data_IF_270874550858
#
_entry.id   IF_270874550858
#
_cell.length_a   1.000
_cell.length_b   1.000
_cell.length_c   1.000
_cell.angle_alpha   90.00
_cell.angle_beta   90.00
_cell.angle_gamma   90.00
#
_symmetry.space_group_name_H-M   'P 1'
#
loop_
_entity.id
_entity.type
_entity.pdbx_description
1 polymer ?
#
# COMPACT_ATOMS: atom_id res chain seq x y z
N UNK A 1 -13.82 1.52 11.11
CA UNK A 1 -13.89 0.84 9.70
C UNK A 1 -13.96 -0.10 9.72
N UNK A 2 -14.98 -1.29 8.96
CA UNK A 2 -15.29 -2.93 9.07
C UNK A 2 -13.65 -3.42 8.35
N UNK A 3 -13.10 -4.45 9.20
CA UNK A 3 -12.05 -5.28 8.78
C UNK A 3 -12.66 -6.24 8.24
N UNK A 4 -12.03 -6.29 6.82
CA UNK A 4 -12.61 -7.51 5.44
C UNK A 4 -11.31 -8.88 6.03
N UNK A 5 -12.11 -10.20 5.92
CA UNK A 5 -11.51 -11.22 6.67
C UNK A 5 -11.32 -11.75 5.33
N UNK A 6 -10.87 -12.97 5.56
CA UNK A 6 -10.88 -13.73 3.73
C UNK A 6 -11.54 -14.75 3.90
N UNK A 7 -12.87 -14.91 4.16
CA UNK A 7 -13.73 -15.24 3.71
C UNK A 7 -14.53 -14.50 3.12
N UNK A 8 -14.07 -12.92 3.10
CA UNK A 8 -15.07 -11.68 2.66
C UNK A 8 -14.01 -10.78 2.33
N UNK A 9 -13.04 -10.92 0.84
CA UNK A 9 -11.89 -9.83 1.37
C UNK A 9 -12.45 -8.26 0.34
N UNK A 10 -11.53 -7.82 0.18
CA UNK A 10 -11.92 -6.76 -0.26
C UNK A 10 -11.13 -6.50 -1.52
N UNK A 11 -12.20 -6.60 -3.12
CA UNK A 11 -11.76 -6.71 -4.62
C UNK A 11 -11.93 -5.34 -4.72
N UNK A 12 -10.15 -4.86 -5.03
CA UNK A 12 -9.56 -3.53 -5.97
C UNK A 12 -9.25 -3.82 -7.27
N UNK A 13 -8.45 -2.76 -7.59
CA UNK A 13 -7.93 -2.27 -8.31
C UNK A 13 -7.07 -1.37 -8.32
N UNK A 14 -5.73 -1.84 -9.00
CA UNK A 14 -4.60 -1.34 -9.20
C UNK A 14 -5.32 0.31 -9.54
N UNK A 15 -4.07 1.30 -9.26
CA UNK A 15 -4.21 2.51 -9.90
C UNK A 15 -4.62 3.20 -11.10
N UNK A 16 -3.99 1.98 -12.03
CA UNK A 16 -4.62 2.22 -13.49
C UNK A 16 -6.04 2.05 -13.93
N UNK A 17 -6.29 1.04 -12.99
CA UNK A 17 -7.48 0.50 -13.25
C UNK A 17 -7.41 -1.19 -14.30
N UNK A 18 -6.71 -1.29 -14.72
CA UNK A 18 -6.04 -2.26 -15.40
C UNK A 18 -5.80 -3.57 -14.86
N UNK A 19 -5.56 -3.49 -13.34
CA UNK A 19 -5.53 -5.24 -12.56
C UNK A 19 -6.59 -5.34 -11.19
N UNK A 20 -7.41 -6.25 -11.34
CA UNK A 20 -7.45 -6.45 -9.90
C UNK A 20 -6.74 -7.17 -9.14
N UNK A 21 -7.29 -6.96 -7.41
CA UNK A 21 -6.61 -7.81 -7.02
C UNK A 21 -7.38 -8.31 -5.55
N UNK A 22 -7.25 -8.99 -4.35
CA UNK A 22 -7.97 -8.67 -3.03
C UNK A 22 -7.61 -8.54 -2.16
N UNK A 23 -7.24 -8.11 -1.09
CA UNK A 23 -7.28 -7.52 0.19
C UNK A 23 -7.72 -7.88 1.18
N UNK A 24 -7.09 -8.60 2.63
CA UNK A 24 -8.24 -8.59 3.65
C UNK A 24 -7.04 -8.50 4.93
N UNK A 25 -7.86 -8.61 5.99
CA UNK A 25 -6.66 -8.38 7.41
C UNK A 25 -7.01 -9.87 7.95
N UNK A 26 -5.30 -10.39 8.18
CA UNK A 26 -5.33 -11.79 8.97
C UNK A 26 -4.16 -11.53 9.83
N UNK A 27 -4.21 -12.48 10.97
CA UNK A 27 -3.53 -12.42 11.88
C UNK A 27 -2.01 -13.40 11.63
N UNK A 28 -1.07 -12.79 11.66
CA UNK A 28 0.49 -13.78 11.21
C UNK A 28 1.04 -13.02 12.77
N UNK A 29 1.54 -13.98 13.67
CA UNK A 29 2.41 -14.26 14.25
C UNK A 29 2.34 -13.15 15.53
N UNK A 30 1.06 -13.37 15.48
CA UNK A 30 0.34 -12.19 17.17
C UNK A 30 0.13 -10.88 16.23
N UNK A 31 0.79 -10.53 14.96
CA UNK A 31 -0.12 -8.97 14.89
C UNK A 31 -0.78 -8.97 13.50
N UNK A 32 -1.82 -7.93 13.37
CA UNK A 32 -2.51 -8.15 12.27
C UNK A 32 -1.44 -6.98 11.03
N UNK A 33 -1.80 -8.32 9.92
CA UNK A 33 -1.44 -7.88 8.66
C UNK A 33 -2.29 -7.60 7.48
N UNK A 34 -2.27 -7.10 6.00
CA UNK A 34 -2.69 -6.71 5.07
C UNK A 34 -2.16 -8.06 4.28
N UNK A 35 -2.92 -8.98 4.00
CA UNK A 35 -2.94 -9.87 2.91
C UNK A 35 -3.21 -9.38 1.51
N UNK A 36 -2.84 -9.44 0.69
CA UNK A 36 -2.83 -8.99 -0.39
C UNK A 36 -2.49 -10.01 -2.22
N UNK A 37 -3.50 -10.23 -2.36
CA UNK A 37 -3.36 -11.94 -3.52
C UNK A 37 -3.47 -11.11 -4.94
N UNK A 38 -2.97 -11.52 -5.56
CA UNK A 38 -2.66 -10.94 -7.19
C UNK A 38 -2.45 -12.08 -7.91
N UNK A 39 -3.34 -12.34 -8.67
CA UNK A 39 -3.07 -13.73 -9.13
C UNK A 39 -2.78 -14.94 -8.09
N UNK A 40 -1.82 -15.40 -8.60
CA UNK A 40 -1.04 -16.30 -7.90
C UNK A 40 -0.13 -15.96 -6.13
N UNK A 41 0.12 -14.49 -7.03
CA UNK A 41 0.97 -14.02 -5.30
C UNK A 41 0.60 -13.13 -4.69
N UNK A 42 0.85 -14.22 -3.22
CA UNK A 42 0.25 -13.32 -2.27
C UNK A 42 1.48 -12.35 -1.33
N UNK A 43 0.95 -11.05 -1.26
CA UNK A 43 2.02 -10.22 -0.44
C UNK A 43 1.69 -9.81 1.28
N UNK A 44 2.56 -9.77 1.71
CA UNK A 44 2.04 -9.24 3.35
C UNK A 44 2.33 -7.89 3.67
N UNK A 45 1.29 -7.03 4.21
CA UNK A 45 1.75 -5.67 4.67
C UNK A 45 1.39 -5.21 6.07
N UNK A 46 2.16 -4.55 6.49
CA UNK A 46 1.88 -4.68 7.89
C UNK A 46 0.42 -3.31 8.25
N UNK A 47 -0.04 -3.71 8.73
CA UNK A 47 -1.73 -3.02 9.25
C UNK A 47 -1.70 -1.60 8.80
N UNK A 48 -0.37 -1.41 10.16
CA UNK A 48 -0.05 0.23 10.95
C UNK A 48 -0.01 0.88 9.52
N UNK A 49 0.46 0.50 8.24
CA UNK A 49 1.44 1.10 6.94
C UNK A 49 -0.11 2.30 6.29
N UNK A 50 -1.35 1.52 6.41
CA UNK A 50 -2.77 2.82 6.61
C UNK A 50 -2.27 4.19 7.10
N UNK A 51 -2.27 3.98 8.40
CA UNK A 51 -2.43 5.12 9.46
C UNK A 51 -1.13 5.50 9.49
N UNK A 52 0.12 5.14 9.42
CA UNK A 52 1.38 5.80 9.20
C UNK A 52 1.22 6.55 7.69
N UNK A 53 0.73 6.18 6.85
CA UNK A 53 1.06 6.61 5.31
C UNK A 53 0.52 8.12 5.53
N UNK A 54 -1.14 7.83 6.46
CA UNK A 54 -2.18 8.89 6.35
C UNK A 54 -1.37 9.81 6.72
N UNK A 55 -0.93 10.01 8.33
CA UNK A 55 -0.47 10.80 9.03
C UNK A 55 1.23 11.55 8.02
N UNK A 56 1.72 10.46 7.28
CA UNK A 56 3.00 11.11 6.87
C UNK A 56 2.45 12.00 5.43
N UNK A 57 1.34 11.48 4.49
CA UNK A 57 0.64 12.46 3.43
C UNK A 57 -0.32 13.92 4.20
N UNK A 58 -0.37 13.55 5.09
CA UNK A 58 -1.30 14.67 6.13
C UNK A 58 -0.05 16.21 6.34
N UNK A 59 1.03 15.59 6.67
CA UNK A 59 2.27 16.33 6.72
C UNK A 59 2.91 16.86 5.31
N UNK A 60 2.99 16.15 4.44
CA UNK A 60 3.26 16.39 3.35
C UNK A 60 2.84 17.35 2.53
N UNK A 61 1.37 16.91 2.81
CA UNK A 61 0.00 18.24 2.50
C UNK A 61 -0.38 18.49 0.92
N UNK A 62 0.82 17.72 -0.17
CA UNK A 62 0.37 18.23 -1.61
C UNK A 62 0.39 16.69 -2.17
N UNK A 63 -0.38 16.38 -3.40
CA UNK A 63 -0.19 15.28 -3.81
C UNK A 63 1.82 14.80 -3.95
N UNK A 64 1.72 13.05 -3.74
CA UNK A 64 2.80 12.73 -3.62
C UNK A 64 2.80 11.24 -4.42
N UNK A 65 3.95 11.22 -5.70
CA UNK A 65 3.78 10.06 -6.71
C UNK A 65 3.80 8.76 -5.74
N UNK A 66 3.35 7.73 -6.56
CA UNK A 66 3.28 6.93 -6.07
C UNK A 66 4.19 6.06 -6.13
N UNK A 67 5.33 5.69 -7.25
CA UNK A 67 6.18 4.93 -7.36
C UNK A 67 5.39 3.41 -7.61
N UNK A 68 6.19 2.59 -7.54
CA UNK A 68 5.73 1.33 -7.27
C UNK A 68 6.91 -0.06 -7.84
N UNK A 69 7.92 0.07 -7.20
CA UNK A 69 9.28 -0.91 -7.66
C UNK A 69 9.16 -2.26 -6.70
N UNK A 70 9.32 -3.25 -7.63
CA UNK A 70 9.52 -4.48 -6.56
C UNK A 70 10.80 -4.44 -5.47
N UNK A 71 10.90 -5.44 -4.66
CA UNK A 71 11.62 -5.58 -4.03
C UNK A 71 13.26 -5.17 -4.03
N UNK A 72 13.48 -6.12 -5.15
CA UNK A 72 14.86 -6.14 -5.86
C UNK A 72 15.18 -4.68 -6.58
N UNK A 73 14.01 -4.07 -7.17
CA UNK A 73 14.38 -2.71 -7.97
C UNK A 73 14.82 -1.46 -6.89
N UNK A 74 15.04 -0.65 -7.18
CA UNK A 74 15.36 0.96 -6.39
C UNK A 74 13.94 1.44 -6.48
N UNK A 75 13.74 2.26 -5.63
CA UNK A 75 12.77 3.44 -5.59
C UNK A 75 12.89 4.01 -5.97
N UNK A 76 12.29 5.22 -6.88
CA UNK A 76 12.53 6.53 -6.83
C UNK A 76 12.10 7.78 -6.19
N UNK A 77 13.30 7.93 -5.67
CA UNK A 77 13.22 9.09 -4.42
C UNK A 77 11.78 9.72 -4.37
N UNK A 78 11.57 10.23 -2.98
CA UNK A 78 9.91 11.12 -2.94
C UNK A 78 8.75 10.39 -3.08
N UNK A 79 8.65 9.24 -3.52
CA UNK A 79 7.48 8.48 -3.63
C UNK A 79 6.81 7.89 -2.43
N UNK A 80 5.97 7.40 -2.63
CA UNK A 80 5.03 6.57 -2.15
C UNK A 80 5.71 5.26 -1.09
N UNK A 81 6.28 4.57 -2.78
CA UNK A 81 6.96 3.39 -2.18
C UNK A 81 8.16 3.77 -1.99
N UNK A 82 9.15 4.69 -2.05
CA UNK A 82 10.26 4.58 -1.18
C UNK A 82 9.78 5.07 0.25
N UNK A 83 8.75 5.85 0.43
CA UNK A 83 8.49 5.81 1.61
C UNK A 83 8.23 4.55 2.94
N UNK A 84 7.71 3.55 1.86
CA UNK A 84 6.81 2.40 2.39
C UNK A 84 7.98 1.82 2.75
N UNK A 85 9.46 1.88 2.13
CA UNK A 85 10.73 1.06 2.72
C UNK A 85 11.89 2.39 2.96
N UNK A 86 11.83 2.90 3.79
CA UNK A 86 12.84 4.20 4.03
C UNK A 86 13.08 3.90 5.87
N UNK A 87 14.58 3.44 5.70
CA UNK A 87 14.83 3.02 7.20
C UNK A 87 14.11 4.72 8.49
N UNK A 88 13.54 5.52 7.86
CA UNK A 88 13.37 7.26 7.99
C UNK A 88 11.68 6.79 8.38
N UNK A 89 11.22 5.88 8.00
CA UNK A 89 9.66 5.44 8.26
C UNK A 89 9.10 5.26 10.04
N UNK A 90 8.18 5.05 10.66
CA UNK A 90 7.82 4.96 11.87
C UNK A 90 8.81 3.44 12.00
N UNK A 91 8.61 2.31 11.14
CA UNK A 91 8.78 0.87 11.01
C UNK A 91 10.04 0.75 10.82
N UNK A 92 11.20 2.01 10.37
CA UNK A 92 12.30 1.99 10.49
C UNK A 92 12.99 0.73 9.17
N UNK A 93 12.15 0.64 8.13
CA UNK A 93 12.00 -0.01 7.07
C UNK A 93 10.97 -0.51 6.07
N UNK A 94 10.51 -1.85 5.90
CA UNK A 94 9.71 -2.17 4.84
C UNK A 94 8.66 -2.20 6.05
N UNK A 95 7.29 -1.76 5.14
CA UNK A 95 6.40 -2.02 6.23
C UNK A 95 5.72 -3.54 5.20
N UNK A 96 6.12 -3.73 4.01
CA UNK A 96 6.56 -5.09 3.28
C UNK A 96 6.90 -5.97 3.83
N UNK A 97 5.96 -7.18 4.41
CA UNK A 97 6.86 -8.57 5.35
C UNK A 97 7.35 -9.49 4.63
N UNK A 98 7.05 -9.80 3.37
CA UNK A 98 7.11 -10.98 2.71
C UNK A 98 8.84 -11.06 1.91
N UNK A 99 9.65 -11.43 2.52
CA UNK A 99 10.86 -12.17 1.78
C UNK A 99 10.70 -11.77 0.38
N UNK A 100 11.48 -11.20 -0.60
CA UNK A 100 11.05 -11.31 -1.95
C UNK A 100 10.18 -10.57 -2.60
N UNK A 101 9.06 -10.53 -1.79
CA UNK A 101 7.65 -9.85 -2.12
C UNK A 101 7.41 -8.28 -1.12
N UNK A 102 8.32 -7.58 -0.52
CA UNK A 102 8.59 -6.56 0.11
C UNK A 102 8.00 -5.33 -0.54
N UNK A 103 8.22 -5.31 -1.97
CA UNK A 103 7.89 -3.65 -2.52
C UNK A 103 6.41 -3.58 -3.16
N UNK A 104 6.14 -2.84 -3.57
CA UNK A 104 4.51 -2.84 -4.43
C UNK A 104 3.60 -1.82 -3.46
N UNK A 105 4.07 -0.66 -2.58
CA UNK A 105 3.63 -0.73 -1.86
C UNK A 105 2.46 0.80 -1.92
N UNK A 106 3.69 1.29 -2.47
CA UNK A 106 2.88 2.62 -3.60
C UNK A 106 1.85 1.84 -4.60
N UNK A 107 1.39 0.67 -4.85
CA UNK A 107 1.11 0.14 -6.08
C UNK A 107 -0.24 -0.92 -5.08
N UNK A 108 -0.49 -1.08 -4.33
CA UNK A 108 -1.54 -2.01 -3.51
C UNK A 108 -2.29 -1.26 -2.26
N UNK A 109 -1.45 -0.47 -1.27
CA UNK A 109 -1.73 0.53 -0.30
C UNK A 109 -2.90 1.51 -0.72
N UNK A 110 -2.24 2.56 -1.37
CA UNK A 110 -3.36 3.50 -2.02
C UNK A 110 -4.60 3.02 -2.51
N UNK A 111 -5.07 2.03 -3.65
CA UNK A 111 -6.25 1.64 -3.45
C UNK A 111 -7.31 1.49 -2.43
N UNK A 112 -6.79 0.76 -1.20
CA UNK A 112 -7.22 0.41 -0.38
C UNK A 112 -7.70 1.52 0.51
N UNK A 113 -6.48 2.65 0.65
CA UNK A 113 -6.67 3.84 1.29
C UNK A 113 -8.02 4.57 0.86
N UNK A 114 -7.61 5.09 -0.43
CA UNK A 114 -9.27 5.43 -1.62
C UNK A 114 -10.73 4.85 -1.00
N UNK A 115 -10.50 3.32 -1.00
CA UNK A 115 -12.05 2.63 -0.77
C UNK A 115 -12.07 2.89 0.34
N UNK A 116 -11.36 3.46 1.86
CA UNK A 116 -11.75 3.58 2.70
C UNK A 116 -11.89 5.41 3.07
N UNK A 117 -12.23 5.88 2.04
CA UNK A 117 -12.31 7.59 2.00
C UNK A 117 -11.18 8.26 2.44
N UNK A 118 -9.55 7.79 2.90
CA UNK A 118 -8.67 8.38 3.39
C UNK A 118 -7.97 9.23 2.63
N UNK A 119 -7.83 8.90 1.26
CA UNK A 119 -7.39 9.54 0.37
C UNK A 119 -8.16 10.00 -1.08
N UNK A 120 -7.37 10.83 -1.83
CA UNK A 120 -7.37 11.20 -3.13
C UNK A 120 -7.15 10.42 -4.01
N UNK A 121 -7.35 9.68 -4.81
CA UNK A 121 -5.96 8.41 -5.47
C UNK A 121 -6.37 9.12 -7.01
N UNK A 122 -5.21 9.73 -8.30
CA UNK A 122 -5.64 9.51 -9.49
C UNK A 122 -5.61 8.00 -9.75
N UNK A 123 -6.05 8.26 -11.14
CA UNK A 123 -6.00 6.98 -12.14
C UNK A 123 -5.39 6.76 -13.53
N UNK A 124 -4.56 7.49 -13.87
CA UNK A 124 -3.84 8.03 -15.27
C UNK A 124 -3.15 6.19 -15.55
N UNK A 125 -2.41 6.31 -16.85
CA UNK A 125 -2.24 4.82 -17.57
C UNK A 125 -0.41 5.08 -16.18
N UNK A 126 -0.20 6.45 -15.96
CA UNK A 126 1.42 6.09 -15.73
C UNK A 126 1.40 7.57 -14.68
N UNK A 127 2.43 7.44 -13.28
CA UNK A 127 3.04 8.23 -12.68
C UNK A 127 1.54 8.72 -12.03
N UNK A 128 0.79 7.87 -11.45
CA UNK A 128 -0.16 7.90 -10.84
C UNK A 128 0.17 8.66 -9.19
N UNK A 129 -0.55 9.39 -8.71
CA UNK A 129 -0.58 10.06 -7.06
C UNK A 129 -1.45 10.04 -6.41
N UNK A 130 -0.91 10.00 -4.55
CA UNK A 130 -2.35 10.07 -3.98
C UNK A 130 -1.98 11.57 -2.97
N UNK A 131 -3.42 12.14 -2.08
CA UNK A 131 -3.08 12.96 -1.54
C UNK A 131 -4.13 12.37 -0.84
N UNK A 132 -3.75 12.61 0.98
CA UNK A 132 -4.73 12.71 2.18
C UNK A 132 -5.85 13.48 2.50
N UNK A 133 -6.76 12.95 2.47
CA UNK A 133 -7.91 13.70 2.53
C UNK A 133 -8.02 14.38 3.96
#
# INVERSE_FOLDING_TARGET
MEKRTKDKPRTLKTPPRTAEYTMHVEEKDGKEVLVCTVGKAVLLQDLRGIDDLYVMLKKHGDRMDLGGADEQKPAKDGTVEAWGRSEKNPVKGWYGLKKGLRGRFGVYLPPLMEALGMCELSHEAKGNKMRAK
#
